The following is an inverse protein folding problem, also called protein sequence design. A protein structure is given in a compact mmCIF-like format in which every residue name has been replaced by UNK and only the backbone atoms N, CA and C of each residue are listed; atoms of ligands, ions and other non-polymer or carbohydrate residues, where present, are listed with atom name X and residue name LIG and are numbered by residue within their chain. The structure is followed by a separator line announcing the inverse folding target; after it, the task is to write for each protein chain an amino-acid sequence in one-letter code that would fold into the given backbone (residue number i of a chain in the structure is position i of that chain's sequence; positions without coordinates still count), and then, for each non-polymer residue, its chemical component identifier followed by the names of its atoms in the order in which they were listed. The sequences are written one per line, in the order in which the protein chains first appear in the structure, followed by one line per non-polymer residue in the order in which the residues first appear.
data_IF_003546573610
#
_entry.id   IF_003546573610
#
_cell.length_a   1.000
_cell.length_b   1.000
_cell.length_c   1.000
_cell.angle_alpha   90.00
_cell.angle_beta   90.00
_cell.angle_gamma   90.00
#
_symmetry.space_group_name_H-M   'P 1'
#
loop_
_entity.id
_entity.type
_entity.pdbx_description
1 polymer ?
#
# COMPACT_ATOMS: atom_id res chain seq x y z
N UNK A 1 -27.06 17.96 -32.88
CA UNK A 1 -25.96 18.68 -32.22
C UNK A 1 -26.41 18.51 -30.82
N UNK A 2 -27.88 18.43 -30.61
CA UNK A 2 -28.09 18.47 -28.90
C UNK A 2 -27.52 17.29 -27.80
N UNK A 3 -27.09 15.99 -28.37
CA UNK A 3 -26.49 15.36 -27.60
C UNK A 3 -25.27 15.46 -26.81
N UNK A 4 -24.61 16.30 -27.43
CA UNK A 4 -23.15 17.35 -26.99
C UNK A 4 -23.45 17.99 -25.78
N UNK A 5 -24.71 18.92 -25.80
CA UNK A 5 -24.87 19.69 -24.72
C UNK A 5 -25.23 19.41 -23.57
N UNK A 6 -25.64 18.05 -23.52
CA UNK A 6 -25.78 17.63 -22.17
C UNK A 6 -24.84 17.10 -21.55
N UNK A 7 -23.85 16.55 -22.39
CA UNK A 7 -22.29 16.67 -21.51
C UNK A 7 -21.07 17.59 -21.14
N UNK A 8 -21.97 18.94 -21.22
CA UNK A 8 -21.27 20.24 -20.57
C UNK A 8 -22.49 20.36 -19.51
N UNK A 9 -23.16 19.71 -18.65
CA UNK A 9 -24.32 20.14 -17.84
C UNK A 9 -22.65 20.12 -16.40
N UNK A 10 -23.14 21.45 -15.54
CA UNK A 10 -21.84 21.14 -14.69
C UNK A 10 -22.49 20.68 -13.55
N UNK A 11 -21.91 19.81 -12.34
CA UNK A 11 -22.70 19.49 -11.36
C UNK A 11 -21.30 19.09 -10.33
N UNK A 12 -21.47 20.18 -8.91
CA UNK A 12 -20.22 20.24 -8.37
C UNK A 12 -18.73 20.66 -9.22
N UNK A 13 -18.98 21.82 -9.62
CA UNK A 13 -17.72 22.32 -10.68
C UNK A 13 -16.81 21.07 -11.25
N UNK A 14 -17.88 20.22 -12.17
CA UNK A 14 -17.10 19.42 -12.90
C UNK A 14 -18.89 19.40 -14.07
N UNK A 15 -18.05 18.60 -15.12
CA UNK A 15 -18.97 18.51 -16.32
C UNK A 15 -19.31 17.35 -15.91
N UNK A 16 -20.43 16.23 -16.74
CA UNK A 16 -20.91 15.34 -16.98
C UNK A 16 -19.95 14.47 -17.70
N UNK A 17 -18.66 15.07 -18.67
CA UNK A 17 -18.21 14.32 -19.04
C UNK A 17 -17.06 14.34 -18.28
N UNK A 18 -16.48 15.33 -17.45
CA UNK A 18 -15.50 14.35 -16.29
C UNK A 18 -15.86 13.43 -15.75
N UNK A 19 -16.71 13.22 -14.88
CA UNK A 19 -17.58 12.20 -14.24
C UNK A 19 -17.08 10.88 -15.30
N UNK A 20 -17.78 11.48 -16.70
CA UNK A 20 -17.59 10.01 -17.78
C UNK A 20 -15.99 9.36 -17.45
N UNK A 21 -15.23 10.67 -17.77
CA UNK A 21 -13.81 9.62 -17.71
C UNK A 21 -13.56 9.15 -16.46
N UNK A 22 -13.76 9.74 -15.36
CA UNK A 22 -13.58 8.99 -13.95
C UNK A 22 -13.89 7.71 -13.99
N UNK A 23 -15.41 7.59 -14.24
CA UNK A 23 -15.87 6.37 -14.27
C UNK A 23 -15.20 5.11 -15.13
N UNK A 24 -15.19 5.78 -16.13
CA UNK A 24 -14.28 4.66 -17.24
C UNK A 24 -12.51 4.41 -16.93
N UNK A 25 -11.94 5.25 -16.48
CA UNK A 25 -10.62 4.93 -15.92
C UNK A 25 -10.97 4.54 -14.99
N UNK A 26 -11.82 4.52 -13.85
CA UNK A 26 -11.63 3.67 -12.40
C UNK A 26 -11.93 2.43 -13.28
N UNK A 27 -13.30 2.06 -13.80
CA UNK A 27 -13.74 0.51 -14.15
C UNK A 27 -12.44 -0.06 -14.90
N UNK A 28 -11.73 0.72 -15.66
CA UNK A 28 -10.86 0.39 -16.91
C UNK A 28 -9.62 -0.16 -16.15
N UNK A 29 -9.41 0.71 -15.11
CA UNK A 29 -8.38 0.39 -13.97
C UNK A 29 -8.59 -0.81 -13.22
N UNK A 30 -9.59 -0.79 -12.40
CA UNK A 30 -10.20 -1.84 -11.93
C UNK A 30 -9.85 -3.38 -12.55
N UNK A 31 -10.48 -3.50 -14.08
CA UNK A 31 -10.08 -4.53 -14.96
C UNK A 31 -8.56 -4.91 -15.19
N UNK A 32 -7.67 -3.95 -15.16
CA UNK A 32 -6.35 -3.66 -15.60
C UNK A 32 -5.63 -4.54 -14.10
N UNK A 33 -6.02 -4.52 -12.74
CA UNK A 33 -6.03 -5.07 -11.82
C UNK A 33 -5.96 -6.92 -11.83
N UNK A 34 -6.56 -6.93 -12.19
CA UNK A 34 -6.63 -8.56 -12.36
C UNK A 34 -5.20 -8.88 -13.15
N UNK A 35 -4.78 -8.86 -14.96
CA UNK A 35 -3.41 -9.28 -15.46
C UNK A 35 -2.47 -8.76 -14.33
N UNK A 36 -2.36 -7.60 -14.11
CA UNK A 36 -1.52 -7.21 -13.13
C UNK A 36 -1.13 -8.33 -11.46
N UNK A 37 -1.85 -8.30 -11.33
CA UNK A 37 -1.95 -9.68 -9.96
C UNK A 37 -1.31 -11.03 -10.60
N UNK A 38 -1.86 -11.20 -11.93
CA UNK A 38 -1.49 -12.67 -12.20
C UNK A 38 -0.33 -12.05 -12.63
N UNK A 39 0.50 -11.50 -13.12
CA UNK A 39 1.77 -10.69 -13.59
C UNK A 39 2.71 -11.54 -12.31
N UNK A 40 2.69 -10.09 -11.19
CA UNK A 40 3.52 -9.95 -10.25
C UNK A 40 3.10 -11.60 -9.37
N UNK A 41 2.20 -12.16 -8.87
CA UNK A 41 2.06 -13.73 -8.64
C UNK A 41 3.27 -14.79 -9.44
N UNK A 42 3.42 -14.72 -11.06
CA UNK A 42 4.05 -15.42 -11.52
C UNK A 42 5.67 -15.02 -11.78
N UNK A 43 5.70 -13.75 -11.49
CA UNK A 43 7.48 -13.22 -10.92
C UNK A 43 7.42 -13.63 -9.77
N UNK A 44 6.83 -13.55 -8.74
CA UNK A 44 7.28 -14.07 -7.09
C UNK A 44 7.28 -15.27 -6.89
N UNK A 45 6.35 -16.10 -7.92
CA UNK A 45 7.13 -17.57 -8.01
C UNK A 45 8.06 -18.29 -8.68
N UNK A 46 7.82 -17.20 -10.09
CA UNK A 46 9.57 -17.32 -10.60
C UNK A 46 10.82 -17.25 -9.83
N UNK A 47 10.81 -16.32 -9.07
CA UNK A 47 11.94 -16.02 -7.98
C UNK A 47 12.16 -16.93 -7.23
N UNK A 48 11.14 -17.31 -6.51
CA UNK A 48 11.49 -18.33 -5.56
C UNK A 48 11.85 -19.65 -5.75
N UNK A 49 12.40 -19.79 -7.18
CA UNK A 49 12.88 -21.40 -7.14
C UNK A 49 11.98 -21.69 -8.12
N UNK A 50 12.98 -23.33 -9.39
CA UNK A 50 11.90 -24.05 -10.23
C UNK A 50 11.30 -24.79 -9.50
N UNK A 51 11.02 -25.60 -8.25
CA UNK A 51 10.08 -26.03 -7.36
C UNK A 51 9.16 -25.54 -6.91
N UNK A 52 8.34 -24.72 -8.23
CA UNK A 52 6.96 -24.12 -7.77
C UNK A 52 5.60 -25.35 -7.75
N UNK A 53 5.73 -25.81 -6.40
CA UNK A 53 4.52 -27.11 -5.85
C UNK A 53 3.10 -25.47 -6.03
N UNK A 54 2.08 -26.82 -6.49
CA UNK A 54 0.72 -25.79 -6.51
C UNK A 54 0.34 -25.31 -5.08
N UNK A 55 1.15 -25.73 -3.46
CA UNK A 55 0.89 -25.14 -2.61
C UNK A 55 1.60 -23.83 -2.73
N UNK A 56 2.66 -23.37 -3.24
CA UNK A 56 3.12 -21.85 -3.37
C UNK A 56 2.37 -21.01 -3.69
N UNK A 57 1.07 -21.56 -5.30
CA UNK A 57 0.37 -20.71 -5.58
C UNK A 57 -1.00 -20.66 -4.32
N UNK A 58 -1.20 -21.48 -3.49
CA UNK A 58 -2.35 -21.49 -2.63
C UNK A 58 -1.78 -20.49 -1.46
N UNK A 59 -0.20 -20.64 -1.23
CA UNK A 59 -0.08 -19.59 0.03
C UNK A 59 0.14 -18.38 -0.28
N UNK A 60 0.56 -17.85 -1.87
CA UNK A 60 0.56 -16.57 -2.12
C UNK A 60 -0.77 -15.93 -2.36
N UNK A 61 -1.73 -16.74 -3.25
CA UNK A 61 -3.33 -16.28 -2.62
C UNK A 61 -4.05 -15.98 -1.84
N UNK A 62 -3.72 -17.06 -0.27
CA UNK A 62 -4.05 -16.71 0.80
C UNK A 62 -3.47 -15.28 1.18
N UNK A 63 -2.14 -14.89 1.25
CA UNK A 63 -0.99 -14.36 1.83
C UNK A 63 -1.08 -12.39 1.26
N UNK A 64 -0.87 -13.11 -0.16
CA UNK A 64 -1.08 -11.44 -0.19
C UNK A 64 -1.94 -11.15 -1.67
N UNK A 65 -3.00 -11.84 -2.01
CA UNK A 65 -3.69 -11.56 -3.00
C UNK A 65 -4.77 -10.48 -2.76
N UNK A 66 -5.19 -9.95 -1.60
CA UNK A 66 -6.20 -9.30 -0.98
C UNK A 66 -5.42 -8.07 -0.54
N UNK A 67 -4.28 -8.35 0.29
CA UNK A 67 -3.46 -6.95 0.38
C UNK A 67 -3.26 -6.25 -0.86
N UNK A 68 -2.58 -6.97 -2.07
CA UNK A 68 -2.27 -6.42 -3.07
C UNK A 68 -3.64 -5.87 -4.21
N UNK A 69 -4.35 -6.50 -3.78
CA UNK A 69 -5.54 -6.20 -4.47
C UNK A 69 -6.06 -4.87 -4.05
N UNK A 70 -6.22 -4.33 -2.39
CA UNK A 70 -6.77 -2.94 -2.38
C UNK A 70 -5.23 -2.19 -2.33
N UNK A 71 -3.98 -2.38 -2.12
CA UNK A 71 -2.99 -1.14 -2.77
C UNK A 71 -3.12 -1.19 -3.99
N UNK A 72 -3.13 -1.81 -5.23
CA UNK A 72 -3.90 -1.72 -6.55
C UNK A 72 -5.09 -0.51 -6.61
N UNK A 73 -5.89 -1.00 -6.23
CA UNK A 73 -7.51 -0.27 -6.47
C UNK A 73 -6.83 1.08 -5.70
N UNK A 74 -6.01 1.49 -4.97
CA UNK A 74 -5.85 2.80 -4.40
C UNK A 74 -5.13 3.86 -5.51
N UNK A 75 -4.57 3.06 -5.72
CA UNK A 75 -3.56 3.46 -7.02
C UNK A 75 -4.12 3.98 -8.62
N UNK A 76 -5.16 3.14 -8.87
CA UNK A 76 -6.38 3.49 -9.54
C UNK A 76 -7.46 4.69 -8.92
N UNK A 77 -7.96 4.43 -7.82
CA UNK A 77 -8.62 5.59 -7.59
C UNK A 77 -7.65 7.00 -7.69
N UNK A 78 -6.98 6.99 -7.26
CA UNK A 78 -5.66 7.94 -7.59
C UNK A 78 -5.60 8.49 -8.56
N UNK A 79 -5.40 7.90 -9.73
CA UNK A 79 -5.40 7.69 -11.08
C UNK A 79 -7.32 8.61 -11.47
N UNK A 80 -7.81 8.02 -11.13
CA UNK A 80 -9.38 8.17 -12.02
C UNK A 80 -9.85 9.70 -11.38
N UNK A 81 -9.24 9.88 -9.83
CA UNK A 81 -9.73 11.27 -9.11
C UNK A 81 -9.73 12.53 -9.83
N UNK A 82 -7.79 12.10 -10.28
CA UNK A 82 -7.29 13.53 -11.21
C UNK A 82 -8.51 13.80 -12.56
N UNK A 83 -9.06 12.93 -12.50
CA UNK A 83 -10.29 13.49 -13.53
C UNK A 83 -11.39 14.33 -13.18
N UNK A 84 -11.52 14.81 -12.02
CA UNK A 84 -12.49 15.33 -11.02
C UNK A 84 -11.49 16.62 -10.96
N UNK A 85 -12.55 17.73 -10.66
CA UNK A 85 -12.15 19.06 -9.80
C UNK A 85 -12.76 18.99 -8.18
N UNK A 86 -12.22 19.21 -7.34
CA UNK A 86 -12.80 19.59 -6.05
C UNK A 86 -13.63 21.22 -6.34
N UNK A 87 -14.82 20.75 -5.71
CA UNK A 87 -15.72 22.15 -6.07
C UNK A 87 -15.06 23.08 -5.07
N UNK A 88 -15.35 24.31 -5.21
CA UNK A 88 -14.65 25.70 -5.05
C UNK A 88 -14.90 25.57 -3.38
N UNK A 89 -16.44 25.46 -2.99
CA UNK A 89 -17.01 25.44 -1.58
C UNK A 89 -16.00 24.69 -0.40
N UNK A 90 -15.50 23.37 -1.29
CA UNK A 90 -14.52 22.55 -0.23
C UNK A 90 -12.72 23.20 -0.24
N UNK A 91 -12.44 23.97 -1.61
CA UNK A 91 -11.22 24.45 -1.38
C UNK A 91 -11.34 26.16 -0.63
N UNK A 92 -12.27 26.82 -0.70
CA UNK A 92 -12.47 27.90 0.21
C UNK A 92 -11.92 27.64 1.29
N UNK A 93 -11.01 28.82 1.63
CA UNK A 93 -10.77 28.87 3.22
C UNK A 93 -11.42 29.83 3.84
N UNK A 94 -12.91 30.36 3.31
CA UNK A 94 -13.26 31.35 3.59
C UNK A 94 -14.94 30.82 4.20
N UNK A 95 -14.55 30.13 5.44
CA UNK A 95 -15.65 29.90 6.30
C UNK A 95 -15.79 28.93 7.00
N UNK A 96 -14.58 27.86 7.54
CA UNK A 96 -14.55 27.06 8.20
C UNK A 96 -13.20 26.25 8.66
N UNK A 97 -12.25 27.80 7.97
CA UNK A 97 -10.73 26.98 8.33
C UNK A 97 -10.21 25.93 8.31
N UNK A 98 -11.30 25.16 7.46
CA UNK A 98 -10.30 23.70 7.53
C UNK A 98 -9.99 23.59 5.91
N UNK A 99 -9.13 22.69 5.55
CA UNK A 99 -8.39 22.54 4.15
C UNK A 99 -9.10 21.17 3.58
N UNK A 100 -9.63 21.39 3.00
CA UNK A 100 -10.66 19.86 2.61
C UNK A 100 -9.68 18.64 2.26
N UNK A 101 -9.03 19.56 1.20
CA UNK A 101 -8.14 18.90 0.19
C UNK A 101 -7.02 18.43 1.34
N UNK A 102 -6.80 19.51 1.87
CA UNK A 102 -5.44 18.73 3.11
C UNK A 102 -5.95 17.29 3.65
N UNK A 103 -7.13 17.94 4.05
CA UNK A 103 -7.67 16.38 4.56
C UNK A 103 -7.91 15.12 3.82
N UNK A 104 -8.65 15.31 2.81
CA UNK A 104 -8.56 14.19 1.89
C UNK A 104 -7.14 13.63 1.44
N UNK A 105 -5.94 13.97 0.76
CA UNK A 105 -5.29 14.05 0.78
C UNK A 105 -4.14 13.11 1.91
N UNK A 106 -4.10 13.42 2.96
CA UNK A 106 -3.92 12.72 4.25
C UNK A 106 -4.27 11.94 4.31
N UNK A 107 -6.07 11.57 4.81
CA UNK A 107 -6.21 10.39 4.67
C UNK A 107 -5.79 9.24 3.19
N UNK A 108 -5.94 10.07 2.30
CA UNK A 108 -5.76 9.18 1.00
C UNK A 108 -3.83 8.56 1.15
N UNK A 109 -3.28 8.90 1.70
CA UNK A 109 -1.90 8.57 1.77
C UNK A 109 -2.04 7.27 3.14
N UNK A 110 -3.08 8.07 4.20
CA UNK A 110 -3.01 7.21 5.48
C UNK A 110 -3.21 5.53 5.10
N UNK A 111 -4.18 5.63 4.03
CA UNK A 111 -5.04 4.16 3.44
C UNK A 111 -3.39 3.62 2.22
N UNK A 112 -3.25 4.42 2.03
CA UNK A 112 -1.89 4.04 0.91
C UNK A 112 -0.68 3.39 1.58
N UNK A 113 -0.21 4.40 2.57
CA UNK A 113 1.08 3.81 3.25
C UNK A 113 0.65 2.56 4.17
N UNK A 114 -0.08 2.49 4.99
CA UNK A 114 -1.09 1.11 5.66
C UNK A 114 -1.22 0.27 4.65
N UNK A 115 -1.58 0.29 3.45
CA UNK A 115 -2.25 -1.10 2.28
C UNK A 115 -0.36 -1.18 2.08
N UNK A 116 0.58 -0.49 1.91
CA UNK A 116 1.90 -0.24 1.19
C UNK A 116 2.44 -1.32 2.37
N UNK A 117 2.51 -1.35 3.65
CA UNK A 117 3.47 -2.08 4.80
C UNK A 117 2.52 -3.29 4.76
N UNK A 118 0.92 -3.15 4.21
CA UNK A 118 0.41 -4.73 5.01
C UNK A 118 1.21 -5.24 3.89
N UNK A 119 1.18 -5.25 2.25
CA UNK A 119 1.73 -5.74 1.41
C UNK A 119 2.88 -5.99 1.91
N UNK A 120 4.22 -5.07 2.17
CA UNK A 120 5.21 -5.53 2.79
C UNK A 120 5.25 -7.08 3.96
N UNK A 121 4.84 -6.46 5.01
CA UNK A 121 4.64 -7.98 6.04
C UNK A 121 3.99 -8.68 5.39
N UNK A 122 3.13 -9.23 4.35
CA UNK A 122 2.54 -10.34 4.04
C UNK A 122 3.55 -10.79 2.88
N UNK A 123 4.71 -10.05 2.36
CA UNK A 123 5.51 -10.78 1.85
C UNK A 123 6.67 -11.06 2.33
N UNK A 124 6.73 -10.74 3.18
CA UNK A 124 7.76 -11.08 4.70
C UNK A 124 7.01 -12.60 4.96
N UNK A 125 5.84 -12.62 4.90
CA UNK A 125 5.30 -13.87 5.58
C UNK A 125 5.23 -15.23 4.09
N UNK A 126 5.20 -14.66 3.01
CA UNK A 126 5.69 -14.88 2.20
C UNK A 126 7.02 -15.66 2.26
N UNK A 127 8.20 -15.01 1.87
CA UNK A 127 9.32 -15.37 1.61
C UNK A 127 9.45 -16.24 2.96
N UNK A 128 9.29 -15.79 4.08
CA UNK A 128 9.29 -16.46 5.55
C UNK A 128 8.89 -18.17 5.43
N UNK A 129 7.41 -18.47 4.72
CA UNK A 129 7.27 -19.46 4.37
C UNK A 129 8.22 -20.70 3.50
N UNK A 130 8.50 -20.07 2.33
CA UNK A 130 9.67 -20.44 1.29
C UNK A 130 10.82 -20.75 2.19
N UNK A 131 11.46 -19.75 2.98
CA UNK A 131 12.67 -20.18 3.44
C UNK A 131 12.52 -21.36 4.39
N UNK A 132 11.09 -21.35 5.58
CA UNK A 132 11.10 -22.35 6.02
C UNK A 132 11.16 -23.88 5.19
N UNK A 133 10.18 -23.95 4.30
CA UNK A 133 9.97 -25.40 3.32
C UNK A 133 11.48 -25.81 2.83
N UNK A 134 12.02 -24.81 2.64
CA UNK A 134 13.72 -25.12 2.05
C UNK A 134 14.64 -25.52 3.23
N UNK A 135 14.74 -24.77 4.31
CA UNK A 135 15.06 -25.47 6.00
C UNK A 135 14.97 -26.91 5.98
N UNK A 136 13.58 -27.52 6.45
CA UNK A 136 13.00 -28.23 6.33
C UNK A 136 13.45 -29.91 5.41
N UNK A 137 14.10 -28.96 4.49
CA UNK A 137 14.86 -30.13 3.47
C UNK A 137 16.47 -30.24 3.67
N UNK A 138 16.78 -29.43 4.72
CA UNK A 138 18.50 -29.59 5.24
C UNK A 138 18.44 -29.78 6.68
N UNK A 139 19.47 -30.86 7.21
CA UNK A 139 19.50 -31.31 8.59
C UNK A 139 19.56 -30.31 9.62
N UNK A 140 20.07 -29.14 9.33
CA UNK A 140 20.32 -28.22 9.96
C UNK A 140 19.24 -27.71 10.73
N UNK A 141 19.54 -27.97 12.36
CA UNK A 141 18.46 -27.29 13.54
C UNK A 141 18.84 -26.19 13.98
N UNK A 142 19.84 -25.32 13.58
CA UNK A 142 20.12 -23.55 13.50
C UNK A 142 18.92 -23.16 12.42
N UNK A 143 18.57 -23.86 11.51
CA UNK A 143 17.91 -22.77 10.30
C UNK A 143 16.54 -22.62 11.15
N UNK A 144 16.24 -24.05 11.24
CA UNK A 144 15.19 -24.17 12.07
C UNK A 144 14.29 -23.10 13.44
N UNK A 145 15.35 -22.40 14.18
CA UNK A 145 15.34 -21.38 14.80
C UNK A 145 15.59 -19.65 14.05
N UNK A 146 16.51 -19.76 13.57
CA UNK A 146 16.79 -18.79 12.80
C UNK A 146 15.92 -17.75 12.06
N UNK A 147 15.65 -18.86 10.96
CA UNK A 147 14.50 -18.41 9.95
C UNK A 147 13.14 -17.67 10.66
N UNK A 148 12.66 -18.27 11.79
CA UNK A 148 11.07 -17.54 12.38
C UNK A 148 11.74 -16.34 12.57
N UNK A 149 12.82 -15.85 13.48
CA UNK A 149 13.32 -15.43 14.42
C UNK A 149 13.88 -14.00 13.41
N UNK A 150 14.27 -14.45 12.04
CA UNK A 150 14.65 -13.14 11.49
C UNK A 150 13.52 -12.68 10.59
N UNK A 151 12.19 -13.72 10.87
CA UNK A 151 10.93 -12.75 10.27
C UNK A 151 10.34 -11.87 10.90
N UNK A 152 10.48 -12.99 12.01
CA UNK A 152 9.31 -11.61 13.77
C UNK A 152 10.13 -10.35 13.73
N UNK A 153 11.98 -10.31 13.83
CA UNK A 153 12.36 -9.22 13.17
C UNK A 153 12.44 -8.21 12.07
N UNK A 154 12.23 -8.80 10.99
CA UNK A 154 12.27 -8.24 9.80
C UNK A 154 10.41 -7.60 9.99
N UNK A 155 9.17 -7.96 10.52
CA UNK A 155 8.20 -8.03 10.64
C UNK A 155 7.86 -6.82 11.29
N UNK A 156 8.56 -6.87 12.89
CA UNK A 156 8.81 -5.91 14.01
C UNK A 156 9.24 -4.54 13.20
N UNK A 157 10.68 -4.55 12.39
CA UNK A 157 10.82 -3.41 11.88
C UNK A 157 10.14 -3.06 10.76
N UNK A 158 9.01 -3.82 9.70
CA UNK A 158 8.18 -3.23 9.05
C UNK A 158 7.06 -2.47 9.66
N UNK A 159 6.98 -3.27 10.55
CA UNK A 159 5.72 -2.13 11.54
C UNK A 159 5.88 -1.00 12.35
N UNK A 160 7.42 -0.99 12.78
CA UNK A 160 8.75 0.31 13.08
C UNK A 160 8.42 1.55 12.27
N UNK A 161 8.88 0.76 10.46
CA UNK A 161 9.15 1.85 10.00
C UNK A 161 7.56 2.39 8.94
N UNK A 162 7.06 1.91 9.26
CA UNK A 162 5.71 1.61 8.51
C UNK A 162 4.90 2.78 9.75
N UNK A 163 4.94 2.69 10.70
CA UNK A 163 4.26 3.72 12.01
C UNK A 163 5.10 5.37 11.87
N UNK A 164 6.52 4.76 11.99
CA UNK A 164 7.42 6.28 11.99
C UNK A 164 6.83 7.20 9.94
N UNK A 165 6.74 6.26 9.22
CA UNK A 165 5.98 7.00 7.86
C UNK A 165 5.21 7.79 7.85
N UNK A 166 4.00 6.94 8.57
CA UNK A 166 2.58 7.45 8.85
C UNK A 166 2.72 8.75 9.51
N UNK A 167 3.12 8.56 10.79
CA UNK A 167 3.59 9.94 12.15
C UNK A 167 4.84 10.89 11.22
N UNK A 168 5.46 11.08 10.22
CA UNK A 168 5.97 12.01 9.47
C UNK A 168 5.15 12.40 8.01
N UNK A 169 4.15 11.52 6.76
CA UNK A 169 3.81 11.70 6.28
C UNK A 169 2.58 12.28 6.11
N UNK A 170 1.28 12.14 7.52
CA UNK A 170 0.44 11.83 7.48
C UNK A 170 -0.04 13.10 8.55
N UNK A 171 1.02 13.17 9.64
CA UNK A 171 1.04 13.94 10.81
C UNK A 171 1.92 14.67 10.78
N UNK A 172 2.44 15.21 9.82
CA UNK A 172 3.69 16.29 9.89
C UNK A 172 4.80 15.96 11.32
N UNK A 173 4.64 15.10 11.90
CA UNK A 173 5.90 14.54 12.83
C UNK A 173 7.10 15.00 12.58
N UNK A 174 8.33 15.57 12.84
CA UNK A 174 9.69 15.27 12.89
C UNK A 174 9.68 14.07 12.78
N UNK A 175 9.85 13.25 11.98
CA UNK A 175 10.59 12.00 12.28
C UNK A 175 12.08 11.90 12.26
N UNK A 176 12.88 12.88 12.05
CA UNK A 176 14.10 12.69 12.23
C UNK A 176 14.47 13.40 14.13
N UNK A 177 13.57 14.12 14.44
CA UNK A 177 13.73 14.00 15.74
C UNK A 177 13.77 13.00 16.46
N UNK A 178 12.11 12.27 16.07
CA UNK A 178 12.16 10.83 17.09
C UNK A 178 13.40 9.91 16.55
N UNK A 179 13.65 9.69 15.48
CA UNK A 179 14.34 8.58 15.42
C UNK A 179 16.36 8.96 15.66
N UNK A 180 16.36 10.14 15.60
CA UNK A 180 17.83 10.75 17.01
C UNK A 180 17.53 10.39 18.31
N UNK A 181 16.04 11.12 18.59
CA UNK A 181 15.83 10.72 20.14
C UNK A 181 16.20 9.35 20.24
N UNK A 182 15.19 8.41 19.83
CA UNK A 182 15.55 6.75 19.54
C UNK A 182 16.81 6.17 20.07
N UNK A 183 17.55 6.96 19.22
CA UNK A 183 18.93 6.48 18.68
C UNK A 183 19.92 6.84 19.70
N UNK A 184 19.80 8.10 20.75
CA UNK A 184 20.61 7.93 21.76
C UNK A 184 19.98 7.72 22.56
N UNK A 185 18.59 7.52 23.19
CA UNK A 185 17.97 6.59 23.95
C UNK A 185 18.53 5.20 24.09
N UNK A 186 18.83 4.65 22.93
CA UNK A 186 19.34 3.09 22.24
C UNK A 186 20.84 2.94 23.46
N UNK A 187 21.77 4.17 23.00
CA UNK A 187 22.41 3.59 23.21
C UNK A 187 23.03 4.01 24.83
N UNK A 188 22.43 5.13 25.31
CA UNK A 188 22.40 5.75 26.68
C UNK A 188 21.76 3.65 27.41
N UNK A 189 20.98 3.26 26.77
CA UNK A 189 20.43 1.93 27.23
C UNK A 189 21.03 1.17 27.14
N UNK A 190 22.14 0.91 26.25
CA UNK A 190 23.24 -0.48 25.94
C UNK A 190 24.30 -0.08 26.59
N UNK A 191 24.53 1.12 27.57
CA UNK A 191 25.74 1.84 28.26
C UNK A 191 25.40 1.44 29.95
N UNK A 192 24.43 1.20 29.86
CA UNK A 192 23.59 1.20 31.52
C UNK A 192 23.58 -0.24 31.95
#
# INVERSE_FOLDING_TARGET
MESIEFLNYEFLDNSLRDYFYFIVAFVFGAILIIPVKAFISKVLIKLSGKESDGDDIKKYNSLLKKPLQYFLLLIVLYFSVNFLNLPDFMISKEGIGVNFEEYLTKTYNLFLLVTVFWVVSKFIDFVGYKLKNKALKTESKVDDQLIPFAIDIAKVLTIVLGFVMILGNVFNVNVTALVTGLGIGGVAFALA
#
